data_IF_765652105679
#
_entry.id   IF_765652105679
#
_cell.length_a   1.000
_cell.length_b   1.000
_cell.length_c   1.000
_cell.angle_alpha   90.00
_cell.angle_beta   90.00
_cell.angle_gamma   90.00
#
_symmetry.space_group_name_H-M   'P 1'
#
loop_
_entity.id
_entity.type
_entity.pdbx_description
1 polymer ?
#
# COMPACT_ATOMS: atom_id res chain seq x y z
N UNK A 1 -15.24 11.56 -0.09
CA UNK A 1 -15.77 12.61 -1.12
C UNK A 1 -15.03 11.64 -2.26
N UNK A 2 -16.03 12.13 -3.52
CA UNK A 2 -15.90 11.70 -4.63
C UNK A 2 -15.85 10.17 -5.15
N UNK A 3 -16.84 9.28 -4.81
CA UNK A 3 -17.76 8.48 -5.51
C UNK A 3 -18.50 9.11 -6.50
N UNK A 4 -18.46 10.03 -7.11
CA UNK A 4 -19.34 10.36 -8.41
C UNK A 4 -20.32 9.88 -8.88
N UNK A 5 -21.79 10.19 -8.42
CA UNK A 5 -22.42 9.35 -8.91
C UNK A 5 -22.88 9.78 -10.28
N UNK A 6 -22.51 9.26 -11.51
CA UNK A 6 -22.85 9.27 -12.95
C UNK A 6 -23.84 8.09 -13.31
N UNK A 7 -25.06 8.60 -13.03
CA UNK A 7 -26.33 7.90 -13.26
C UNK A 7 -26.66 8.29 -14.60
N UNK A 8 -25.35 8.74 -15.65
CA UNK A 8 -25.59 8.97 -16.81
C UNK A 8 -24.36 9.49 -17.40
N UNK A 9 -24.15 8.16 -18.87
CA UNK A 9 -22.79 8.62 -19.75
C UNK A 9 -22.55 7.21 -19.85
N UNK A 10 -23.20 7.20 -21.13
CA UNK A 10 -23.38 6.00 -22.46
C UNK A 10 -22.01 5.26 -22.12
N UNK A 11 -22.10 3.97 -22.65
CA UNK A 11 -21.22 2.91 -22.84
C UNK A 11 -19.94 2.97 -23.37
N UNK A 12 -18.93 3.26 -22.95
CA UNK A 12 -17.60 3.41 -22.84
C UNK A 12 -16.56 2.27 -21.95
N UNK A 13 -15.40 1.27 -22.33
CA UNK A 13 -15.28 0.76 -22.39
C UNK A 13 -14.99 0.32 -20.40
N UNK A 14 -15.16 -0.87 -20.04
CA UNK A 14 -15.19 -1.06 -18.57
C UNK A 14 -13.82 -0.71 -17.68
N UNK A 15 -13.33 0.41 -17.71
CA UNK A 15 -12.19 0.67 -16.88
C UNK A 15 -12.95 1.95 -16.01
N UNK A 16 -12.63 0.91 -14.62
CA UNK A 16 -12.63 1.70 -13.90
C UNK A 16 -12.36 3.30 -13.51
N UNK A 17 -13.04 4.52 -13.67
CA UNK A 17 -12.44 5.27 -13.41
C UNK A 17 -12.07 6.21 -12.14
N UNK A 18 -11.29 6.50 -11.73
CA UNK A 18 -10.55 7.42 -10.50
C UNK A 18 -10.09 6.62 -9.85
N UNK A 19 -10.99 6.95 -7.91
CA UNK A 19 -10.72 6.32 -6.84
C UNK A 19 -10.62 4.53 -6.95
N UNK A 20 -11.75 3.75 -7.24
CA UNK A 20 -12.52 3.00 -6.91
C UNK A 20 -11.44 1.63 -7.59
N UNK A 21 -10.32 2.40 -8.88
CA UNK A 21 -9.27 1.48 -9.31
C UNK A 21 -8.19 1.41 -8.60
N UNK A 22 -7.79 2.32 -7.80
CA UNK A 22 -6.51 2.71 -6.75
C UNK A 22 -6.74 1.80 -5.79
N UNK A 23 -7.93 2.43 -5.20
CA UNK A 23 -8.74 1.21 -4.08
C UNK A 23 -8.47 -0.29 -4.24
N UNK A 24 -8.90 -0.73 -5.38
CA UNK A 24 -9.19 -2.00 -5.85
C UNK A 24 -7.52 -2.50 -6.39
N UNK A 25 -6.69 -1.49 -6.64
CA UNK A 25 -4.89 -1.68 -6.58
C UNK A 25 -4.34 -2.34 -5.53
N UNK A 26 -4.54 -1.10 -4.87
CA UNK A 26 -3.91 -1.15 -2.96
C UNK A 26 -4.56 -2.04 -2.10
N UNK A 27 -5.45 -2.34 -2.45
CA UNK A 27 -6.30 -3.57 -1.84
C UNK A 27 -6.03 -4.52 -2.69
N UNK A 28 -5.09 -5.05 -3.62
CA UNK A 28 -4.98 -6.20 -4.20
C UNK A 28 -5.95 -6.90 -4.71
N UNK A 29 -7.15 -6.29 -4.97
CA UNK A 29 -8.59 -6.90 -5.21
C UNK A 29 -8.27 -7.91 -6.86
N UNK A 30 -8.99 -8.91 -7.21
CA UNK A 30 -9.08 -9.44 -8.26
C UNK A 30 -9.92 -8.15 -9.31
N UNK A 31 -8.99 -7.66 -10.22
CA UNK A 31 -9.93 -6.80 -11.06
C UNK A 31 -11.53 -7.44 -11.91
N UNK A 32 -12.14 -7.06 -11.93
CA UNK A 32 -13.55 -7.15 -12.39
C UNK A 32 -13.40 -7.23 -14.40
N UNK A 33 -12.55 -6.83 -14.83
CA UNK A 33 -12.39 -7.01 -16.13
C UNK A 33 -10.69 -7.88 -16.24
N UNK A 34 -10.95 -8.87 -15.39
CA UNK A 34 -9.32 -9.73 -15.90
C UNK A 34 -9.15 -10.31 -16.55
N UNK A 35 -8.07 -9.80 -17.51
CA UNK A 35 -7.13 -10.33 -18.28
C UNK A 35 -6.60 -11.62 -18.00
N UNK A 36 -6.84 -12.24 -19.40
CA UNK A 36 -5.94 -14.22 -18.94
C UNK A 36 -5.12 -13.43 -19.60
N UNK A 37 -3.77 -14.13 -18.60
CA UNK A 37 -2.15 -13.65 -18.98
C UNK A 37 -1.41 -15.41 -19.26
N UNK A 38 -0.01 -14.81 -20.39
CA UNK A 38 0.02 -16.73 -20.64
C UNK A 38 1.23 -16.80 -18.97
N UNK A 39 0.83 -18.33 -18.97
CA UNK A 39 2.29 -18.62 -17.82
C UNK A 39 3.36 -18.89 -17.87
N UNK A 40 3.39 -19.26 -19.94
CA UNK A 40 4.41 -19.37 -20.44
C UNK A 40 4.98 -18.76 -21.51
N UNK A 41 6.39 -18.70 -22.10
CA UNK A 41 6.70 -18.02 -23.30
C UNK A 41 6.36 -19.16 -23.78
N UNK A 42 6.44 -18.46 -25.47
CA UNK A 42 6.05 -18.98 -26.70
C UNK A 42 5.09 -18.79 -27.64
N UNK A 43 4.90 -19.37 -28.50
CA UNK A 43 4.25 -18.72 -29.73
C UNK A 43 2.57 -18.86 -29.82
N UNK A 44 1.69 -17.81 -29.45
CA UNK A 44 0.53 -17.63 -29.09
C UNK A 44 0.11 -17.81 -30.46
N UNK A 45 -1.56 -18.36 -30.99
CA UNK A 45 -2.24 -18.92 -31.99
C UNK A 45 -3.36 -18.93 -31.17
N UNK A 46 -4.86 -18.37 -31.55
CA UNK A 46 -6.21 -18.15 -31.68
C UNK A 46 -6.92 -19.35 -32.46
N UNK A 47 -7.06 -20.36 -31.58
CA UNK A 47 -8.37 -21.47 -32.26
C UNK A 47 -9.47 -21.32 -31.63
N UNK A 48 -9.95 -20.79 -33.08
CA UNK A 48 -11.49 -20.62 -32.96
C UNK A 48 -12.14 -21.99 -32.88
N UNK A 49 -12.87 -22.56 -32.60
CA UNK A 49 -13.62 -23.80 -32.75
C UNK A 49 -15.44 -23.31 -32.78
N UNK A 50 -16.24 -23.28 -33.59
CA UNK A 50 -17.66 -23.28 -33.40
C UNK A 50 -18.53 -22.77 -31.80
N UNK A 51 -17.67 -23.71 -31.04
CA UNK A 51 -18.46 -23.77 -29.61
C UNK A 51 -17.69 -23.14 -28.44
N UNK A 52 -16.05 -22.63 -28.53
CA UNK A 52 -15.10 -21.96 -27.64
C UNK A 52 -13.92 -21.76 -28.98
N UNK A 53 -13.68 -20.50 -28.01
CA UNK A 53 -12.57 -19.71 -28.36
C UNK A 53 -10.80 -19.92 -27.42
N UNK A 54 -10.33 -20.78 -28.28
CA UNK A 54 -8.92 -21.07 -27.07
C UNK A 54 -7.73 -19.89 -27.93
N UNK A 55 -6.53 -19.93 -26.83
CA UNK A 55 -5.72 -19.29 -27.03
C UNK A 55 -4.43 -20.55 -26.92
N UNK A 56 -3.98 -21.01 -28.26
CA UNK A 56 -2.95 -21.95 -27.49
C UNK A 56 -1.50 -21.76 -27.55
N UNK A 57 -0.58 -21.33 -26.49
CA UNK A 57 0.79 -20.84 -26.29
C UNK A 57 1.67 -22.17 -26.64
N UNK A 58 2.24 -22.30 -27.14
CA UNK A 58 4.00 -23.42 -27.84
C UNK A 58 4.87 -23.14 -27.81
N UNK A 59 5.28 -23.57 -26.33
CA UNK A 59 7.06 -22.89 -26.53
C UNK A 59 7.91 -24.15 -27.23
N UNK A 60 8.71 -23.57 -28.12
CA UNK A 60 9.86 -24.01 -29.04
C UNK A 60 10.62 -25.25 -28.62
N UNK A 61 11.14 -24.29 -27.90
CA UNK A 61 12.05 -24.99 -26.70
C UNK A 61 11.74 -26.49 -25.57
N UNK A 62 11.27 -25.93 -24.87
CA UNK A 62 10.28 -26.96 -23.98
C UNK A 62 9.57 -27.69 -24.87
N UNK A 63 8.73 -27.54 -25.62
CA UNK A 63 7.66 -28.53 -26.43
C UNK A 63 6.05 -28.55 -25.36
N UNK A 64 6.26 -27.56 -24.56
CA UNK A 64 5.33 -27.65 -23.50
C UNK A 64 4.27 -26.21 -24.37
N UNK A 65 2.86 -26.69 -24.13
CA UNK A 65 1.65 -26.99 -24.70
C UNK A 65 0.68 -25.97 -24.07
N UNK A 66 0.63 -25.22 -24.03
CA UNK A 66 -0.82 -24.38 -22.79
C UNK A 66 -2.45 -24.28 -23.92
N UNK A 67 -3.13 -24.17 -23.37
CA UNK A 67 -4.34 -24.08 -23.77
C UNK A 67 -4.99 -23.03 -22.59
N UNK A 68 -5.82 -21.79 -23.22
CA UNK A 68 -6.33 -20.72 -22.43
C UNK A 68 -7.69 -20.80 -23.31
N UNK A 69 -8.69 -21.29 -22.58
CA UNK A 69 -10.22 -21.07 -22.65
C UNK A 69 -10.30 -19.61 -22.41
N UNK A 70 -11.22 -18.69 -23.35
CA UNK A 70 -11.49 -16.95 -23.64
C UNK A 70 -12.73 -17.42 -23.71
N UNK A 71 -13.94 -16.63 -22.46
CA UNK A 71 -14.80 -16.16 -21.71
C UNK A 71 -15.57 -15.81 -22.95
N UNK A 72 -16.53 -15.99 -23.53
CA UNK A 72 -17.62 -15.22 -24.70
C UNK A 72 -17.47 -13.82 -23.72
N UNK A 73 -17.60 -13.22 -24.82
CA UNK A 73 -17.28 -11.37 -24.41
C UNK A 73 -15.95 -11.05 -24.38
N UNK A 74 -14.72 -11.96 -23.75
CA UNK A 74 -13.27 -11.37 -23.86
C UNK A 74 -13.28 -10.79 -25.37
N UNK A 75 -12.33 -9.64 -25.17
CA UNK A 75 -11.71 -9.45 -26.05
C UNK A 75 -10.25 -9.70 -26.51
N UNK A 76 -10.17 -10.77 -27.76
CA UNK A 76 -8.36 -10.84 -27.84
C UNK A 76 -7.83 -9.86 -27.92
N UNK A 77 -6.45 -9.46 -27.39
CA UNK A 77 -5.24 -8.65 -27.48
C UNK A 77 -5.12 -8.52 -29.37
N UNK A 78 -4.91 -7.73 -29.35
CA UNK A 78 -4.85 -6.85 -31.49
C UNK A 78 -3.23 -7.67 -31.80
N UNK A 79 -2.74 -7.52 -30.98
CA UNK A 79 -1.74 -8.08 -31.02
C UNK A 79 -1.88 -9.57 -31.55
N UNK A 80 -2.43 -10.43 -30.90
CA UNK A 80 -3.00 -11.64 -31.18
C UNK A 80 -3.39 -11.83 -32.37
N UNK A 81 -4.58 -11.18 -32.35
CA UNK A 81 -5.82 -11.59 -33.71
C UNK A 81 -4.71 -10.95 -34.81
N UNK A 82 -3.96 -10.21 -35.14
CA UNK A 82 -3.71 -9.08 -35.72
C UNK A 82 -2.81 -10.06 -36.98
N UNK A 83 -2.51 -11.12 -36.06
CA UNK A 83 -1.04 -11.89 -37.01
C UNK A 83 -1.98 -13.66 -36.61
N UNK A 84 -2.38 -13.88 -37.42
CA UNK A 84 -2.71 -15.16 -37.92
C UNK A 84 -1.69 -16.85 -37.52
N UNK A 85 -0.73 -16.31 -37.96
CA UNK A 85 0.56 -17.12 -37.86
C UNK A 85 1.03 -17.24 -36.83
N UNK A 86 0.76 -16.61 -35.02
CA UNK A 86 1.21 -16.66 -34.54
C UNK A 86 2.08 -15.46 -33.78
N UNK A 87 2.07 -15.54 -32.37
CA UNK A 87 2.83 -13.78 -32.36
C UNK A 87 3.76 -14.81 -31.08
N UNK A 88 4.97 -14.35 -30.90
CA UNK A 88 6.12 -14.51 -30.03
C UNK A 88 5.76 -13.52 -28.34
N UNK A 89 5.55 -14.54 -27.43
CA UNK A 89 4.79 -13.96 -26.13
C UNK A 89 5.52 -14.10 -24.99
N UNK A 90 5.88 -13.52 -23.83
CA UNK A 90 6.78 -13.57 -22.86
C UNK A 90 5.98 -14.10 -21.79
N UNK A 91 5.89 -14.91 -21.03
CA UNK A 91 5.13 -16.03 -19.93
C UNK A 91 4.49 -14.31 -18.91
N UNK A 92 3.70 -14.33 -18.55
CA UNK A 92 3.26 -12.96 -18.20
C UNK A 92 2.25 -11.97 -18.80
N UNK A 93 2.35 -12.43 -20.11
CA UNK A 93 1.92 -11.44 -21.09
C UNK A 93 0.27 -11.37 -21.60
N UNK A 94 -0.61 -10.59 -21.75
CA UNK A 94 -1.98 -10.89 -21.68
C UNK A 94 -2.68 -11.59 -23.05
N UNK A 95 -3.37 -12.01 -22.83
CA UNK A 95 -3.82 -12.55 -24.12
C UNK A 95 -5.25 -12.21 -24.10
N UNK A 96 -5.90 -11.57 -23.35
CA UNK A 96 -7.44 -10.92 -23.63
C UNK A 96 -6.85 -9.18 -23.00
N UNK A 97 -7.41 -8.48 -23.37
CA UNK A 97 -7.88 -7.13 -23.00
C UNK A 97 -8.47 -7.29 -22.11
N UNK A 98 -8.11 -6.29 -20.66
CA UNK A 98 -8.71 -6.48 -19.19
C UNK A 98 -7.52 -5.49 -18.38
N UNK A 99 -7.56 -5.77 -17.40
CA UNK A 99 -6.69 -5.55 -15.72
C UNK A 99 -5.89 -6.91 -15.94
N UNK A 100 -4.70 -7.01 -15.44
CA UNK A 100 -4.41 -8.30 -14.62
C UNK A 100 -3.98 -8.25 -13.38
N UNK A 101 -4.05 -9.39 -13.15
CA UNK A 101 -4.14 -9.54 -11.45
C UNK A 101 -2.92 -9.31 -11.01
N UNK A 102 -2.88 -8.90 -9.80
CA UNK A 102 -1.27 -8.47 -9.68
C UNK A 102 -0.61 -9.78 -8.99
N UNK A 103 -1.62 -10.34 -8.27
CA UNK A 103 -0.99 -12.06 -7.66
C UNK A 103 -1.01 -12.50 -8.81
N UNK A 104 -1.10 -12.82 -10.30
CA UNK A 104 -0.52 -13.91 -11.04
C UNK A 104 0.72 -12.83 -11.57
N UNK A 105 0.56 -12.17 -11.79
CA UNK A 105 2.30 -11.52 -11.86
C UNK A 105 3.53 -11.75 -11.18
N UNK A 106 3.12 -11.99 -9.61
CA UNK A 106 3.65 -11.71 -8.63
C UNK A 106 4.23 -12.98 -8.76
N UNK A 107 3.29 -14.30 -9.62
CA UNK A 107 3.86 -16.18 -9.54
C UNK A 107 4.52 -15.99 -10.75
N UNK A 108 4.45 -15.37 -11.85
CA UNK A 108 4.69 -15.47 -12.64
C UNK A 108 5.96 -14.94 -13.60
N UNK A 109 6.02 -13.25 -12.89
CA UNK A 109 7.32 -12.70 -13.52
C UNK A 109 8.31 -12.15 -12.32
N UNK A 110 7.67 -12.56 -10.72
CA UNK A 110 8.84 -11.69 -9.85
C UNK A 110 7.68 -10.87 -9.19
N UNK A 111 8.47 -10.10 -8.86
CA UNK A 111 8.59 -8.93 -7.71
C UNK A 111 8.87 -7.56 -8.28
N UNK A 112 10.01 -7.73 -8.94
CA UNK A 112 10.07 -6.19 -9.38
C UNK A 112 9.07 -5.82 -10.95
N UNK A 113 8.67 -7.17 -11.48
CA UNK A 113 7.15 -6.71 -12.37
C UNK A 113 6.12 -6.64 -12.03
N UNK A 114 5.95 -6.81 -10.89
CA UNK A 114 4.24 -6.78 -9.97
C UNK A 114 4.81 -4.85 -9.30
N UNK A 115 5.81 -4.75 -9.13
CA UNK A 115 6.26 -2.89 -8.53
C UNK A 115 5.92 -2.17 -9.84
N UNK A 116 6.51 -2.70 -10.75
CA UNK A 116 6.52 -2.19 -12.09
C UNK A 116 4.93 -1.60 -12.80
N UNK A 117 4.54 -2.76 -12.58
CA UNK A 117 2.81 -2.86 -12.73
C UNK A 117 2.22 -1.80 -12.27
N UNK A 118 1.92 -1.93 -10.48
CA UNK A 118 1.53 -1.78 -9.48
C UNK A 118 1.90 0.16 -9.86
N UNK A 119 2.87 0.41 -10.23
CA UNK A 119 3.18 1.63 -9.88
C UNK A 119 2.77 2.54 -11.73
N UNK A 120 2.68 1.42 -12.69
CA UNK A 120 2.45 2.44 -13.77
C UNK A 120 0.44 2.69 -13.82
N UNK A 121 0.16 1.15 -13.40
CA UNK A 121 -1.62 1.52 -13.18
C UNK A 121 -1.92 2.12 -12.08
N UNK A 122 -1.34 2.04 -11.23
CA UNK A 122 -1.23 3.50 -9.93
C UNK A 122 -1.55 5.26 -11.08
N UNK A 123 0.01 5.56 -11.29
CA UNK A 123 0.12 6.44 -11.69
C UNK A 123 -0.46 6.61 -13.28
N UNK A 124 -1.12 5.81 -14.26
CA UNK A 124 -1.98 5.83 -15.19
C UNK A 124 -3.62 6.82 -14.86
N UNK A 125 -3.85 5.88 -13.48
CA UNK A 125 -5.52 6.77 -13.16
C UNK A 125 -5.09 8.27 -12.46
N UNK A 126 -3.80 8.27 -12.03
CA UNK A 126 -3.60 9.50 -11.19
C UNK A 126 -3.34 10.34 -12.78
N UNK A 127 -2.71 9.98 -13.70
CA UNK A 127 -2.37 11.20 -15.14
C UNK A 127 -3.57 11.49 -15.67
N UNK A 128 -4.56 10.30 -15.58
CA UNK A 128 -6.29 10.43 -16.23
C UNK A 128 -7.04 11.73 -15.39
N UNK A 129 -6.50 11.41 -14.15
CA UNK A 129 -7.29 12.65 -13.53
C UNK A 129 -6.52 14.03 -13.13
N UNK A 130 -5.04 13.96 -14.24
CA UNK A 130 -4.59 15.21 -14.52
C UNK A 130 -3.73 15.79 -13.04
N UNK A 131 -3.40 14.73 -12.27
CA UNK A 131 -2.36 14.68 -10.69
C UNK A 131 -1.38 14.69 -11.63
N UNK A 132 -0.31 14.68 -10.78
CA UNK A 132 1.31 14.54 -11.03
C UNK A 132 1.72 14.22 -9.51
N UNK A 133 2.07 13.14 -9.26
CA UNK A 133 2.55 12.34 -8.28
C UNK A 133 3.94 11.50 -8.76
N UNK A 134 5.34 11.76 -8.03
CA UNK A 134 6.35 11.46 -7.83
C UNK A 134 6.14 9.66 -7.80
N UNK A 135 6.52 8.99 -8.53
CA UNK A 135 6.76 7.80 -8.14
C UNK A 135 7.02 6.79 -6.74
N UNK A 136 7.86 7.38 -6.32
CA UNK A 136 8.73 7.10 -5.07
C UNK A 136 7.70 6.83 -3.80
N UNK A 137 6.55 7.83 -3.68
CA UNK A 137 5.35 7.54 -3.13
C UNK A 137 4.35 6.25 -3.47
N UNK A 138 4.47 6.37 -4.13
CA UNK A 138 3.49 4.65 -5.01
C UNK A 138 4.83 3.80 -4.61
N UNK A 139 5.93 3.54 -4.83
CA UNK A 139 7.02 2.59 -4.45
C UNK A 139 6.97 2.11 -3.00
N UNK A 140 6.92 3.36 -2.27
CA UNK A 140 6.70 2.94 -0.31
C UNK A 140 5.63 2.63 0.21
N UNK A 141 4.48 2.37 -0.61
CA UNK A 141 3.39 1.76 -0.41
C UNK A 141 3.26 0.50 -0.88
N UNK A 142 3.48 0.19 -1.55
CA UNK A 142 3.69 -1.32 -2.76
C UNK A 142 5.09 -2.45 -2.11
N UNK A 143 6.06 -1.33 -1.71
CA UNK A 143 6.63 -1.92 -0.63
C UNK A 143 6.13 -2.46 0.40
N UNK A 144 5.22 -1.04 1.20
CA UNK A 144 4.18 -2.06 2.26
C UNK A 144 4.19 -3.59 1.81
N UNK A 145 3.21 -3.49 0.73
CA UNK A 145 2.34 -4.83 0.12
C UNK A 145 2.42 -6.00 0.35
N UNK A 146 4.23 -5.83 -0.13
CA UNK A 146 4.90 -6.85 -0.21
C UNK A 146 5.72 -7.70 0.67
N UNK A 147 6.01 -7.08 1.83
CA UNK A 147 6.79 -7.11 3.13
C UNK A 147 6.39 -8.12 4.04
N UNK A 148 5.49 -9.49 3.55
CA UNK A 148 5.31 -10.15 4.13
C UNK A 148 5.84 -12.07 3.11
N UNK A 149 6.17 -12.81 4.11
CA UNK A 149 6.39 -14.05 3.06
C UNK A 149 5.73 -14.77 3.99
N UNK A 150 4.73 -15.59 3.03
CA UNK A 150 3.72 -17.10 4.06
C UNK A 150 5.11 -18.45 3.68
N UNK A 151 4.86 -18.83 4.75
CA UNK A 151 5.51 -19.98 5.21
C UNK A 151 5.20 -21.43 4.41
N UNK A 152 6.05 -21.80 3.50
CA UNK A 152 4.99 -23.32 2.91
C UNK A 152 5.62 -24.58 3.25
N UNK A 153 6.90 -24.71 3.91
CA UNK A 153 7.53 -25.80 4.84
C UNK A 153 8.20 -24.85 5.76
N UNK A 154 7.58 -25.51 6.96
CA UNK A 154 8.34 -24.85 8.16
C UNK A 154 10.18 -25.38 8.71
N UNK A 155 10.48 -26.15 7.52
CA UNK A 155 12.03 -26.91 8.14
C UNK A 155 11.96 -27.08 9.33
N UNK A 156 13.64 -26.73 9.93
CA UNK A 156 13.01 -27.00 11.54
C UNK A 156 12.83 -25.12 12.38
N UNK A 157 12.59 -24.43 11.53
CA UNK A 157 11.79 -23.53 11.83
C UNK A 157 10.57 -23.57 13.16
N UNK A 158 10.44 -22.71 14.25
CA UNK A 158 9.69 -22.35 14.89
C UNK A 158 7.83 -22.11 14.24
N UNK A 159 7.83 -21.66 13.24
CA UNK A 159 6.76 -21.56 12.65
C UNK A 159 5.22 -22.54 12.13
N UNK A 160 4.60 -22.32 11.64
CA UNK A 160 3.93 -23.11 11.34
C UNK A 160 3.66 -22.95 9.65
N UNK A 161 3.50 -24.01 8.79
CA UNK A 161 3.09 -24.18 7.47
C UNK A 161 1.79 -22.90 7.53
N UNK A 162 1.81 -22.06 6.44
CA UNK A 162 0.62 -20.92 5.86
C UNK A 162 0.89 -19.85 7.01
N UNK A 163 2.04 -19.55 8.35
CA UNK A 163 2.12 -18.55 9.05
C UNK A 163 2.64 -17.16 7.83
N UNK A 164 2.12 -15.98 7.96
CA UNK A 164 2.78 -14.83 7.82
C UNK A 164 4.10 -14.00 8.53
N UNK A 165 5.14 -14.22 7.86
CA UNK A 165 6.24 -13.59 8.97
C UNK A 165 6.78 -12.37 8.17
N UNK A 166 7.36 -11.12 8.34
CA UNK A 166 8.15 -10.10 7.85
C UNK A 166 8.97 -11.19 7.07
N UNK A 167 9.53 -10.48 6.10
CA UNK A 167 10.70 -10.29 4.87
C UNK A 167 12.11 -10.88 5.91
N UNK A 168 12.23 -9.46 6.71
CA UNK A 168 13.55 -9.28 7.29
C UNK A 168 13.89 -10.48 8.22
N UNK A 169 12.27 -10.57 9.42
CA UNK A 169 12.33 -11.60 10.28
C UNK A 169 12.67 -13.06 9.95
N UNK A 170 11.94 -13.30 8.60
CA UNK A 170 12.27 -14.74 8.03
C UNK A 170 13.75 -14.60 7.22
N UNK A 171 14.19 -13.81 6.71
CA UNK A 171 15.44 -13.92 6.38
C UNK A 171 16.71 -14.20 7.35
N UNK A 172 16.41 -13.23 8.74
CA UNK A 172 17.56 -13.01 9.72
C UNK A 172 17.36 -14.97 10.62
N UNK A 173 16.10 -15.52 10.87
CA UNK A 173 15.44 -16.69 10.77
C UNK A 173 16.49 -17.76 9.81
N UNK A 174 16.28 -17.93 9.04
CA UNK A 174 16.87 -18.20 8.18
C UNK A 174 18.22 -18.58 7.78
N UNK A 175 18.84 -16.94 8.34
CA UNK A 175 20.41 -17.17 8.00
C UNK A 175 21.22 -17.90 9.36
N UNK A 176 20.54 -17.74 11.04
CA UNK A 176 20.57 -18.25 11.83
C UNK A 176 20.49 -20.12 11.42
N UNK A 177 19.70 -20.24 11.01
CA UNK A 177 19.40 -21.42 11.42
C UNK A 177 20.33 -22.56 10.22
N UNK A 178 20.79 -21.39 9.04
CA UNK A 178 21.54 -22.38 8.52
C UNK A 178 23.23 -22.05 8.97
N UNK A 179 23.55 -21.36 9.70
CA UNK A 179 24.96 -21.15 10.61
C UNK A 179 24.50 -21.93 11.68
N UNK A 180 23.27 -22.63 12.19
CA UNK A 180 23.32 -23.72 13.16
C UNK A 180 23.15 -24.98 12.38
N UNK A 181 23.21 -25.19 11.32
CA UNK A 181 23.40 -26.67 10.65
C UNK A 181 21.85 -27.23 10.21
N UNK A 182 20.94 -26.39 10.10
CA UNK A 182 19.33 -26.90 10.46
C UNK A 182 18.89 -26.49 9.28
N UNK A 183 17.75 -26.99 8.72
CA UNK A 183 16.93 -27.09 7.90
C UNK A 183 16.35 -25.37 7.87
N UNK A 184 16.57 -24.68 6.89
CA UNK A 184 15.53 -23.57 7.08
C UNK A 184 14.26 -23.52 6.51
N UNK A 185 13.40 -22.62 6.64
CA UNK A 185 11.95 -22.44 6.63
C UNK A 185 12.16 -22.51 4.84
N UNK A 186 10.86 -22.92 3.84
CA UNK A 186 10.96 -22.35 2.99
C UNK A 186 9.57 -21.28 2.75
N UNK A 187 9.74 -20.25 2.12
CA UNK A 187 8.60 -19.65 2.09
C UNK A 187 8.37 -18.63 0.50
N UNK A 188 6.94 -18.47 0.28
CA UNK A 188 6.29 -17.55 -0.72
C UNK A 188 6.27 -16.25 -0.22
N UNK A 189 6.67 -15.27 -1.07
CA UNK A 189 6.48 -13.66 -0.83
C UNK A 189 5.09 -13.96 -1.13
N UNK A 190 4.39 -12.69 -0.71
CA UNK A 190 2.46 -12.35 -0.84
C UNK A 190 2.66 -11.03 -1.01
N UNK A 191 1.55 -10.57 -1.68
CA UNK A 191 1.07 -9.12 -1.72
C UNK A 191 0.04 -9.56 -0.87
N UNK A 192 -0.14 -8.17 0.23
CA UNK A 192 -1.21 -8.00 1.02
C UNK A 192 -2.08 -6.80 0.36
N UNK A 193 -3.00 -6.93 0.01
CA UNK A 193 -3.90 -5.34 0.42
C UNK A 193 -3.57 -4.44 1.50
N UNK A 194 -3.84 -3.41 1.25
CA UNK A 194 -3.04 -2.15 2.37
C UNK A 194 -3.70 -2.35 3.56
N UNK A 195 -5.07 -2.90 3.94
CA UNK A 195 -5.79 -2.97 4.78
C UNK A 195 -5.19 -3.88 5.79
N UNK A 196 -4.95 -5.83 4.85
CA UNK A 196 -4.55 -6.98 5.78
C UNK A 196 -3.24 -6.29 5.83
N UNK A 197 -2.02 -5.40 5.46
CA UNK A 197 -0.84 -5.47 5.55
C UNK A 197 -0.79 -4.50 6.82
N UNK A 198 -1.76 -3.60 6.90
CA UNK A 198 -1.99 -3.08 8.39
C UNK A 198 -2.74 -3.70 9.63
N UNK A 199 -3.04 -4.84 9.57
CA UNK A 199 -3.66 -5.70 10.39
C UNK A 199 -2.14 -6.97 10.58
N UNK A 200 -1.63 -6.97 10.16
CA UNK A 200 -0.38 -7.87 10.09
C UNK A 200 0.79 -7.28 10.36
N UNK A 201 0.51 -6.26 10.96
CA UNK A 201 2.04 -5.35 11.71
C UNK A 201 1.90 -6.76 12.67
N UNK A 202 3.42 -6.22 13.59
CA UNK A 202 4.27 -6.88 14.02
C UNK A 202 3.57 -6.21 15.72
N UNK A 203 3.29 -4.92 15.66
CA UNK A 203 3.19 -4.53 17.15
C UNK A 203 1.03 -4.22 17.05
N UNK A 204 1.27 -5.54 18.46
CA UNK A 204 0.02 -5.36 18.67
C UNK A 204 -0.97 -4.07 19.24
N UNK A 205 -0.48 -3.13 19.57
CA UNK A 205 -0.85 -1.71 20.06
C UNK A 205 -1.57 -0.92 18.30
N UNK A 206 -0.49 -0.93 17.32
CA UNK A 206 -1.17 -0.53 16.07
C UNK A 206 -1.93 -1.18 15.12
N UNK A 207 -2.14 -2.29 15.54
CA UNK A 207 -3.30 -3.51 14.60
C UNK A 207 -4.50 -3.65 15.60
N UNK A 208 -4.27 -3.39 17.06
CA UNK A 208 -5.74 -3.44 17.23
C UNK A 208 -6.61 -2.00 17.83
N UNK A 209 -5.46 -0.92 16.75
CA UNK A 209 -5.84 0.72 17.09
C UNK A 209 -6.81 0.92 15.71
N UNK A 210 -6.75 -0.25 14.89
CA UNK A 210 -6.78 0.12 13.08
C UNK A 210 -8.16 -0.68 12.88
N UNK A 211 -8.56 -2.40 13.10
CA UNK A 211 -10.01 -2.90 12.92
C UNK A 211 -9.28 -4.37 14.08
N UNK A 212 -10.54 -5.14 14.34
CA UNK A 212 -10.61 -6.30 15.29
C UNK A 212 -9.82 -6.31 16.41
N UNK A 213 -9.57 -5.03 17.12
CA UNK A 213 -9.27 -4.58 18.65
C UNK A 213 -9.55 -6.05 19.37
N UNK A 214 -10.58 -6.98 19.43
CA UNK A 214 -10.78 -8.10 20.54
C UNK A 214 -9.97 -8.88 20.27
N UNK A 215 -9.87 -9.35 19.07
CA UNK A 215 -8.93 -10.26 18.18
C UNK A 215 -7.70 -10.58 18.47
N UNK A 216 -7.15 -9.42 18.41
CA UNK A 216 -6.44 -8.99 17.97
C UNK A 216 -4.96 -9.06 19.89
N UNK A 217 -6.66 -8.07 20.68
CA UNK A 217 -5.64 -8.55 22.12
C UNK A 217 -5.55 -9.67 22.34
N UNK A 218 -7.02 -10.52 22.28
CA UNK A 218 -6.74 -11.89 22.55
C UNK A 218 -5.75 -12.09 22.36
N UNK A 219 -5.19 -12.80 21.06
CA UNK A 219 -3.96 -13.38 20.51
C UNK A 219 -2.97 -12.69 21.00
N UNK A 220 -2.60 -11.45 21.47
CA UNK A 220 -1.56 -11.06 22.05
C UNK A 220 -1.60 -11.15 23.53
N UNK A 221 -2.41 -11.37 23.89
CA UNK A 221 -2.61 -11.63 25.62
C UNK A 221 -1.98 -13.75 25.89
N UNK A 222 -3.11 -14.42 24.86
CA UNK A 222 -2.18 -16.16 24.91
C UNK A 222 -0.72 -15.88 24.47
N UNK A 223 -0.42 -15.39 23.47
CA UNK A 223 0.65 -15.44 23.04
C UNK A 223 1.57 -14.78 24.24
N UNK A 224 1.23 -13.70 25.09
CA UNK A 224 2.29 -13.52 26.02
C UNK A 224 2.86 -11.89 25.16
N UNK A 225 2.58 -11.84 23.68
CA UNK A 225 3.26 -10.81 23.06
C UNK A 225 4.08 -9.47 23.80
N UNK A 226 4.98 -9.10 23.67
CA UNK A 226 5.84 -7.65 23.85
C UNK A 226 5.51 -6.59 22.77
N UNK A 227 5.60 -5.89 22.42
CA UNK A 227 5.35 -4.75 21.85
C UNK A 227 6.35 -3.82 22.06
N UNK A 228 7.44 -3.50 20.90
CA UNK A 228 8.60 -3.00 21.11
C UNK A 228 8.40 -1.34 20.89
N UNK A 229 7.56 -0.92 20.24
CA UNK A 229 7.23 0.43 20.47
C UNK A 229 7.95 0.79 19.15
N UNK A 230 8.45 0.65 17.94
CA UNK A 230 9.12 1.23 16.74
C UNK A 230 8.52 1.94 16.30
N UNK A 231 7.00 2.01 16.13
CA UNK A 231 6.47 2.44 14.69
C UNK A 231 5.84 3.90 15.46
N UNK A 232 5.00 5.05 14.98
CA UNK A 232 4.98 6.10 15.48
C UNK A 232 3.21 6.19 15.84
N UNK A 233 2.25 4.89 15.38
CA UNK A 233 0.89 5.06 16.70
C UNK A 233 1.43 4.27 17.89
N UNK A 234 2.24 3.45 18.34
CA UNK A 234 1.83 3.09 19.49
C UNK A 234 2.93 4.31 20.17
N UNK A 235 3.58 4.74 19.92
CA UNK A 235 4.08 5.80 20.73
C UNK A 235 2.94 7.21 21.08
N UNK A 236 2.69 7.27 20.04
CA UNK A 236 1.37 8.32 19.82
C UNK A 236 -0.20 7.55 21.03
N UNK A 237 -0.12 6.57 21.38
CA UNK A 237 -1.67 6.08 21.83
C UNK A 237 -1.02 6.30 23.54
N UNK A 238 0.53 5.96 23.47
CA UNK A 238 0.87 6.05 25.13
C UNK A 238 1.41 7.27 25.28
N UNK A 239 1.31 8.17 24.59
CA UNK A 239 1.88 9.35 25.28
C UNK A 239 3.35 9.69 24.85
N UNK A 240 4.38 9.02 24.51
CA UNK A 240 5.97 8.92 24.03
C UNK A 240 6.34 9.69 22.86
N UNK A 241 7.15 10.47 22.31
CA UNK A 241 7.75 10.93 21.42
C UNK A 241 7.54 9.87 20.49
N UNK A 242 7.26 10.39 19.11
CA UNK A 242 7.59 9.10 17.83
C UNK A 242 9.27 9.34 17.64
N UNK A 243 9.21 7.95 16.93
CA UNK A 243 10.40 7.31 16.97
C UNK A 243 10.93 8.12 15.13
N UNK A 244 10.14 9.42 14.94
CA UNK A 244 10.85 9.98 13.81
C UNK A 244 11.86 11.68 13.96
N UNK A 245 12.10 12.58 13.07
CA UNK A 245 12.55 13.61 13.09
C UNK A 245 13.15 13.84 14.83
N UNK A 246 13.26 14.62 15.35
CA UNK A 246 13.85 14.91 16.06
C UNK A 246 13.40 13.32 17.62
N UNK A 247 12.63 12.96 17.49
CA UNK A 247 11.76 12.17 18.51
C UNK A 247 12.81 10.77 18.20
N UNK A 248 13.68 10.80 17.09
CA UNK A 248 14.95 9.60 16.88
C UNK A 248 16.06 9.62 17.90
N UNK A 249 16.55 8.65 18.29
CA UNK A 249 17.21 8.22 19.42
C UNK A 249 18.86 8.87 19.24
N UNK A 250 19.00 9.19 17.56
CA UNK A 250 20.25 9.90 17.71
C UNK A 250 20.23 11.59 18.14
N UNK A 251 19.11 12.08 17.58
CA UNK A 251 18.98 13.74 18.11
C UNK A 251 18.11 13.71 19.80
N UNK A 252 17.57 12.73 20.13
CA UNK A 252 17.06 12.87 21.77
C UNK A 252 18.72 12.36 22.72
N UNK A 253 19.48 11.80 22.35
CA UNK A 253 20.70 10.85 23.16
C UNK A 253 21.84 11.89 22.69
N UNK A 254 21.79 13.28 22.40
CA UNK A 254 23.38 13.72 21.76
C UNK A 254 23.31 14.44 24.02
N UNK A 255 24.65 13.51 23.85
CA UNK A 255 25.96 14.45 25.01
C UNK A 255 26.48 15.58 24.38
N UNK A 256 26.06 16.77 24.78
CA UNK A 256 26.71 17.87 24.40
C UNK A 256 27.95 17.79 25.82
N UNK A 257 29.21 18.15 24.97
CA UNK A 257 30.35 18.02 25.35
C UNK A 257 30.63 19.61 26.30
N UNK A 258 30.05 19.84 27.17
CA UNK A 258 30.29 21.43 28.23
C UNK A 258 31.68 21.82 28.30
N UNK A 259 32.54 20.99 28.08
CA UNK A 259 34.05 21.33 28.63
C UNK A 259 34.49 22.51 27.89
N UNK A 260 34.09 23.19 27.30
CA UNK A 260 34.01 24.66 26.91
C UNK A 260 33.90 25.71 27.61
N UNK A 261 32.57 25.59 28.18
CA UNK A 261 31.92 26.30 29.00
C UNK A 261 32.73 26.28 30.65
N UNK A 262 33.51 25.46 30.85
CA UNK A 262 34.21 25.70 31.92
C UNK A 262 35.53 26.28 31.76
N UNK A 263 36.20 26.68 30.60
CA UNK A 263 36.85 27.31 30.02
C UNK A 263 37.00 28.66 30.24
N UNK A 264 35.54 29.01 29.62
CA UNK A 264 35.15 30.53 30.02
C UNK A 264 34.18 30.65 31.06
N UNK A 265 34.43 30.77 32.05
CA UNK A 265 34.18 31.12 33.46
C UNK A 265 33.05 31.61 33.59
N UNK A 266 31.54 31.59 33.02
CA UNK A 266 30.38 32.35 32.73
C UNK A 266 29.78 31.55 34.56
N UNK A 267 30.32 32.93 35.60
CA UNK A 267 29.50 32.80 37.01
C UNK A 267 27.91 33.06 36.42
N UNK A 268 27.01 32.09 37.73
CA UNK A 268 25.46 32.11 37.20
C UNK A 268 25.27 34.06 37.65
N UNK A 269 25.79 34.94 37.44
CA UNK A 269 25.08 36.14 37.18
C UNK A 269 25.34 37.33 36.23
N UNK A 270 25.06 36.76 35.38
CA UNK A 270 24.33 38.13 34.37
C UNK A 270 23.14 38.64 34.54
N UNK A 271 23.10 39.61 35.61
CA UNK A 271 21.99 40.04 35.81
C UNK A 271 21.24 40.65 34.30
N UNK A 272 20.03 40.22 34.14
CA UNK A 272 19.79 40.78 33.08
C UNK A 272 19.19 42.30 33.61
N UNK A 273 19.86 43.56 32.45
CA UNK A 273 19.46 45.02 33.10
C UNK A 273 17.83 44.83 33.03
N UNK A 274 17.31 45.30 34.37
CA UNK A 274 16.09 45.51 33.51
C UNK A 274 15.59 46.76 32.67
N UNK A 275 14.99 46.50 31.35
CA UNK A 275 14.95 47.14 30.24
C UNK A 275 13.43 48.26 31.20
N UNK A 276 13.63 48.90 31.79
CA UNK A 276 12.50 50.07 31.82
C UNK A 276 11.58 50.68 30.93
N UNK A 277 10.70 49.68 30.34
CA UNK A 277 9.81 50.08 29.88
C UNK A 277 8.98 51.31 29.95
N UNK A 278 8.80 52.19 29.50
CA UNK A 278 8.32 53.64 29.60
C UNK A 278 6.61 52.87 30.10
N UNK A 279 6.34 53.63 31.15
CA UNK A 279 5.23 53.66 31.46
C UNK A 279 4.17 55.21 30.86
N UNK A 280 3.76 54.76 29.44
CA UNK A 280 2.26 55.74 29.24
C UNK A 280 2.17 55.80 27.82
N UNK A 281 0.84 54.98 27.20
CA UNK A 281 -0.47 56.24 26.63
C UNK A 281 -1.45 55.00 26.26
N UNK A 282 -2.66 55.40 27.10
CA UNK A 282 -3.46 54.79 27.01
C UNK A 282 -4.52 55.66 25.76
N UNK A 283 -5.39 55.10 25.76
CA UNK A 283 -6.81 55.11 25.02
C UNK A 283 -6.69 54.77 23.30
N UNK A 284 -7.64 54.06 23.01
CA UNK A 284 -9.01 53.97 22.66
C UNK A 284 -9.71 53.27 22.14
N UNK A 285 -10.40 52.19 22.75
CA UNK A 285 -11.37 51.49 21.97
C UNK A 285 -13.07 52.16 21.67
N UNK A 286 -12.77 52.42 20.82
CA UNK A 286 -14.15 53.31 20.77
C UNK A 286 -14.76 53.06 19.30
N UNK A 287 -15.33 52.45 18.47
CA UNK A 287 -16.85 52.81 18.25
C UNK A 287 -17.02 51.72 17.19
N UNK A 288 -18.11 50.58 17.02
CA UNK A 288 -19.51 50.24 15.70
C UNK A 288 -18.91 50.19 14.73
N UNK A 289 -19.40 48.93 14.39
CA UNK A 289 -20.95 48.71 13.43
C UNK A 289 -21.03 47.72 13.10
N UNK A 290 -22.61 47.45 13.74
CA UNK A 290 -23.16 45.87 13.76
C UNK A 290 -24.04 45.81 12.28
N UNK A 291 -23.96 45.21 11.03
CA UNK A 291 -24.53 44.99 9.86
C UNK A 291 -25.65 43.46 9.88
N UNK A 292 -27.16 43.29 10.44
CA UNK A 292 -27.93 42.17 10.26
C UNK A 292 -27.89 42.39 9.20
N UNK A 293 -28.45 41.15 8.03
CA UNK A 293 -29.59 40.50 7.06
C UNK A 293 -29.66 39.47 7.68
N UNK A 294 -31.06 39.23 8.52
CA UNK A 294 -32.24 38.95 8.76
C UNK A 294 -32.09 37.80 7.50
N UNK A 295 -32.66 36.19 8.33
CA UNK A 295 -33.75 35.57 7.99
C UNK A 295 -35.04 35.57 8.31
N UNK A 296 -35.83 35.24 6.75
CA UNK A 296 -37.67 35.89 7.18
C UNK A 296 -37.96 33.91 6.81
N UNK A 297 -38.21 33.40 7.68
CA UNK A 297 -39.00 32.38 8.08
C UNK A 297 -40.36 32.79 7.59
N UNK A 298 -41.21 32.86 6.69
CA UNK A 298 -42.75 32.96 6.79
C UNK A 298 -43.42 31.30 7.11
N UNK A 299 -43.78 31.36 8.18
CA UNK A 299 -44.90 30.53 8.24
C UNK A 299 -46.47 31.24 8.44
N UNK A 300 -47.52 30.29 7.37
CA UNK A 300 -48.69 30.48 7.11
C UNK A 300 -49.55 29.11 7.56
N UNK A 301 -50.22 29.14 8.39
CA UNK A 301 -51.28 27.91 8.98
C UNK A 301 -52.93 28.77 7.78
N UNK A 302 -53.76 27.70 7.42
CA UNK A 302 -54.92 27.69 7.35
C UNK A 302 -55.45 29.41 6.79
N UNK A 303 -56.50 28.51 6.04
CA UNK A 303 -58.10 28.24 5.79
C UNK A 303 -58.47 28.53 3.91
N UNK A 304 -58.65 27.79 3.27
CA UNK A 304 -59.95 27.71 2.45
C UNK A 304 -60.10 26.34 1.52
#
# INVERSE_FOLDING_TARGET
TMRTFHTGGVAGDDITQGLPRVEELFEARKPKGLAIISEIAGTAVVEDTRKKKEVVVTNAETGEIKRYLIPFGSRITALITDNPGGVEIAAGDPLTDGSVNPHDILKIKGIDSVQDYMISEVQKVYRLQGVDINDKHIEVIVRQMLKKIRIEENGDSEYMPGALVDLLEYEDMNERLIAEGKKPADGKRIMLGITKAALATNSFLSAASFQETTKVLTEAAIKGKVDPLIGLKENVIIGKPIPAGTGMRRYRDVVLDTSIADEYGTTPEDEYPEDDYPEDDMYDEGDEAVSEIDETEEIAEDAE
#
